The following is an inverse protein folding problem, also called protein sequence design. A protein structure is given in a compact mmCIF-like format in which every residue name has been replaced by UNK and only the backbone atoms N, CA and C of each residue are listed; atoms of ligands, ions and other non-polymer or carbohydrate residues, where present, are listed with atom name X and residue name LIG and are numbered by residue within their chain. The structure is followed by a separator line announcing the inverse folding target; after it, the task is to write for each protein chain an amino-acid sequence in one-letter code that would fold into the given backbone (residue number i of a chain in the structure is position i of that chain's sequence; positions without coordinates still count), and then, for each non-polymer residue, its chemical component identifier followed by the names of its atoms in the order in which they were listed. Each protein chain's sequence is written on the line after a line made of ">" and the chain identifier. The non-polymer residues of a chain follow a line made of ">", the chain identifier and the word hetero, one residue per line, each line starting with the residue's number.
data_IF_719898949940
#
_entry.id   IF_719898949940
#
_cell.length_a   1.000
_cell.length_b   1.000
_cell.length_c   1.000
_cell.angle_alpha   90.00
_cell.angle_beta   90.00
_cell.angle_gamma   90.00
#
_symmetry.space_group_name_H-M   'P 1'
#
loop_
_entity.id
_entity.type
_entity.pdbx_description
1 polymer ?
#
# COMPACT_ATOMS: atom_id res chain seq x y z
N UNK A 1 19.35 15.98 15.46
CA UNK A 1 19.47 14.50 14.75
C UNK A 1 18.75 14.01 13.90
N UNK A 2 20.06 13.48 12.64
CA UNK A 2 19.35 13.22 11.29
C UNK A 2 18.59 11.58 11.74
N UNK A 3 17.60 11.55 11.76
CA UNK A 3 17.10 10.38 11.58
C UNK A 3 17.35 9.05 10.36
N UNK A 4 18.11 8.32 10.84
CA UNK A 4 18.86 7.52 9.69
C UNK A 4 17.58 7.03 8.78
N UNK A 5 18.05 7.21 7.43
CA UNK A 5 16.82 6.94 6.61
C UNK A 5 17.12 5.56 6.47
N UNK A 6 15.88 4.27 7.00
CA UNK A 6 15.51 3.09 7.01
C UNK A 6 15.90 2.23 5.77
N UNK A 7 17.23 1.35 5.90
CA UNK A 7 17.73 1.01 4.48
C UNK A 7 16.76 0.04 3.81
N UNK A 8 16.14 0.08 2.42
CA UNK A 8 15.49 -0.29 1.49
C UNK A 8 15.55 -1.96 1.79
N UNK A 9 16.65 -2.19 1.83
CA UNK A 9 16.86 -3.79 1.76
C UNK A 9 16.69 -4.73 3.23
N UNK A 10 16.76 -3.67 4.15
CA UNK A 10 16.36 -3.87 5.41
C UNK A 10 14.80 -4.02 5.73
N UNK A 11 13.72 -3.13 5.31
CA UNK A 11 12.67 -2.98 5.13
C UNK A 11 12.15 -3.94 3.89
N UNK A 12 12.20 -4.19 2.94
CA UNK A 12 11.88 -5.52 1.94
C UNK A 12 12.26 -6.69 2.82
N UNK A 13 13.33 -7.08 3.57
CA UNK A 13 13.72 -8.07 4.64
C UNK A 13 12.27 -8.13 5.88
N UNK A 14 12.18 -7.12 6.33
CA UNK A 14 11.45 -6.96 7.27
C UNK A 14 9.93 -7.61 6.89
N UNK A 15 9.57 -6.85 5.68
CA UNK A 15 8.15 -7.03 5.11
C UNK A 15 7.97 -8.52 4.62
N UNK A 16 9.18 -9.26 3.42
CA UNK A 16 8.97 -10.50 3.68
C UNK A 16 8.62 -11.52 4.76
N UNK A 17 9.13 -11.45 5.82
CA UNK A 17 9.79 -12.18 6.92
C UNK A 17 8.54 -11.77 7.87
N UNK A 18 7.95 -11.03 7.91
CA UNK A 18 6.67 -10.66 8.94
C UNK A 18 5.61 -11.63 8.90
N UNK A 19 5.43 -12.07 10.12
CA UNK A 19 4.47 -13.03 10.56
C UNK A 19 3.26 -12.36 11.45
N UNK A 20 1.72 -12.23 11.23
CA UNK A 20 0.97 -11.82 12.13
C UNK A 20 0.88 -13.23 13.50
N UNK A 21 0.87 -12.45 14.82
CA UNK A 21 1.09 -13.32 15.78
C UNK A 21 -0.33 -14.71 15.77
N UNK A 22 -1.16 -13.98 15.14
CA UNK A 22 -2.21 -15.13 14.88
C UNK A 22 -2.29 -16.19 13.67
N UNK A 23 -0.75 -16.10 12.60
CA UNK A 23 -0.63 -17.02 11.74
C UNK A 23 0.76 -17.42 11.77
N UNK A 24 1.19 -17.62 12.61
CA UNK A 24 3.23 -17.86 12.50
C UNK A 24 3.73 -19.14 11.72
N UNK A 25 3.02 -19.69 11.27
CA UNK A 25 2.69 -20.49 10.59
C UNK A 25 3.10 -20.85 9.06
N UNK A 26 2.92 -18.75 8.53
CA UNK A 26 2.57 -18.61 7.01
C UNK A 26 3.70 -19.11 6.21
N UNK A 27 3.31 -19.68 5.03
CA UNK A 27 4.79 -20.57 4.23
C UNK A 27 5.68 -19.01 4.13
N UNK A 28 6.85 -18.93 3.89
CA UNK A 28 7.87 -18.20 3.52
C UNK A 28 7.56 -17.65 2.60
N UNK A 29 7.48 -17.65 1.20
CA UNK A 29 7.32 -17.27 0.04
C UNK A 29 5.77 -16.12 -0.50
N UNK A 30 5.04 -16.43 1.13
CA UNK A 30 4.10 -15.71 1.48
C UNK A 30 3.65 -14.42 2.18
N UNK A 31 3.43 -13.39 1.60
CA UNK A 31 4.08 -11.76 1.99
C UNK A 31 3.09 -11.13 2.84
N UNK A 32 2.70 -11.21 4.06
CA UNK A 32 1.57 -10.52 4.43
C UNK A 32 1.44 -9.16 4.49
N UNK A 33 0.05 -8.81 4.26
CA UNK A 33 0.07 -7.11 4.42
C UNK A 33 0.53 -6.62 6.13
N UNK A 34 1.20 -5.39 6.08
CA UNK A 34 1.90 -4.50 6.94
C UNK A 34 1.06 -3.35 7.40
N UNK A 35 0.01 -3.70 7.63
CA UNK A 35 -1.08 -2.97 8.43
C UNK A 35 -0.91 -2.10 9.01
N UNK A 36 0.20 -2.02 10.11
CA UNK A 36 0.29 -1.12 10.92
C UNK A 36 1.48 -0.38 10.25
N UNK A 37 1.77 0.29 9.31
CA UNK A 37 2.08 1.45 8.69
C UNK A 37 3.11 1.17 7.81
N UNK A 38 3.21 -0.36 7.06
CA UNK A 38 3.61 -0.53 5.97
C UNK A 38 3.01 -1.15 5.02
N UNK A 39 1.98 -0.69 4.45
CA UNK A 39 1.09 -1.20 3.39
C UNK A 39 0.24 0.07 2.55
N UNK A 40 -0.29 -0.56 1.44
CA UNK A 40 -1.11 0.62 0.85
C UNK A 40 -2.19 1.34 1.37
N UNK A 41 -2.66 0.37 2.39
CA UNK A 41 -4.10 0.90 3.22
C UNK A 41 -3.25 1.63 4.27
N UNK A 42 -2.20 2.04 4.89
CA UNK A 42 -1.80 3.11 5.40
C UNK A 42 -1.69 4.50 4.44
N UNK A 43 -1.76 4.68 3.12
CA UNK A 43 -1.34 5.64 2.31
C UNK A 43 -2.85 6.74 2.23
N UNK A 44 -4.14 6.47 3.03
CA UNK A 44 -4.74 7.31 3.05
C UNK A 44 -4.97 7.71 4.09
N UNK A 45 -4.82 7.35 5.75
CA UNK A 45 -4.39 8.23 6.66
C UNK A 45 -3.14 9.21 6.57
N UNK A 46 -2.56 8.46 6.20
CA UNK A 46 -1.32 9.09 5.53
C UNK A 46 -0.98 10.62 4.44
N UNK A 47 -2.00 10.37 3.61
CA UNK A 47 -2.20 11.79 2.81
C UNK A 47 -3.11 12.41 3.40
N UNK A 48 -4.21 12.00 4.06
CA UNK A 48 -4.98 13.02 4.94
C UNK A 48 -4.40 13.99 6.20
N UNK A 49 -3.83 13.42 6.73
CA UNK A 49 -2.13 14.03 7.98
C UNK A 49 -1.67 14.59 7.02
N UNK A 50 -0.76 14.62 5.98
CA UNK A 50 0.18 14.92 5.05
C UNK A 50 -0.88 16.83 4.85
N UNK A 51 -1.74 16.82 4.82
CA UNK A 51 -2.73 17.93 4.46
C UNK A 51 -3.79 18.56 5.54
N UNK A 52 -2.95 18.04 6.42
CA UNK A 52 -3.20 18.75 8.42
C UNK A 52 -4.71 18.27 8.49
N UNK A 53 -5.41 16.97 7.99
CA UNK A 53 -6.19 16.47 8.23
C UNK A 53 -6.21 15.04 8.83
N UNK A 54 -7.41 14.62 9.91
CA UNK A 54 -7.45 13.34 10.03
C UNK A 54 -8.70 12.56 9.50
N UNK A 55 -8.19 10.92 9.50
CA UNK A 55 -9.50 10.52 8.78
C UNK A 55 -9.83 9.09 10.24
N UNK A 56 -10.65 9.22 10.36
CA UNK A 56 -11.24 8.67 11.31
C UNK A 56 -11.47 7.21 11.06
N UNK A 57 -11.58 6.11 11.83
CA UNK A 57 -11.57 4.80 11.73
C UNK A 57 -10.65 4.47 10.62
N UNK A 58 -9.67 4.66 10.38
CA UNK A 58 -8.79 4.42 8.92
C UNK A 58 -7.50 4.16 9.64
N UNK A 59 -6.59 2.71 9.09
CA UNK A 59 -5.66 2.28 9.02
C UNK A 59 -4.27 3.44 9.65
N UNK A 60 -3.24 3.37 10.24
CA UNK A 60 -2.57 3.84 10.95
C UNK A 60 -1.80 4.46 9.82
N UNK A 61 -1.00 6.02 9.65
CA UNK A 61 -0.09 6.63 8.58
C UNK A 61 0.55 5.27 8.46
N UNK A 62 1.63 5.43 7.36
CA UNK A 62 3.02 5.16 6.98
C UNK A 62 3.88 5.18 8.56
N UNK A 63 4.71 4.27 8.57
CA UNK A 63 5.92 4.90 9.55
C UNK A 63 6.36 6.35 9.54
N UNK A 64 6.80 7.20 10.20
CA UNK A 64 7.40 8.24 10.24
C UNK A 64 9.06 8.03 9.46
N UNK A 65 9.73 7.18 9.69
CA UNK A 65 10.54 6.57 9.20
C UNK A 65 11.16 6.29 7.44
N UNK A 66 9.82 6.07 6.88
CA UNK A 66 9.07 5.60 5.66
C UNK A 66 9.69 6.93 4.98
N UNK A 67 8.55 8.14 5.48
CA UNK A 67 8.35 9.42 4.95
C UNK A 67 9.42 10.46 5.12
N UNK A 68 9.87 10.48 6.14
CA UNK A 68 11.37 11.33 7.08
C UNK A 68 10.04 12.86 6.59
N UNK A 69 10.51 14.05 5.99
CA UNK A 69 10.53 15.09 5.70
C UNK A 69 9.42 15.49 4.29
N UNK A 70 9.32 14.23 3.81
CA UNK A 70 8.17 14.09 2.12
C UNK A 70 7.08 15.22 2.34
N UNK A 71 6.34 15.45 3.72
CA UNK A 71 5.08 15.82 3.46
C UNK A 71 5.02 17.23 4.50
N UNK A 72 6.25 17.31 4.76
CA UNK A 72 6.45 19.17 5.31
C UNK A 72 6.18 20.31 4.59
N UNK A 73 5.47 20.68 4.96
CA UNK A 73 4.78 22.13 4.00
C UNK A 73 4.15 21.60 2.60
N UNK A 74 3.48 20.56 2.54
CA UNK A 74 3.07 19.75 1.30
C UNK A 74 1.75 20.47 1.25
N UNK A 75 1.33 21.51 0.38
CA UNK A 75 -0.19 21.84 0.09
C UNK A 75 -1.04 20.73 -0.80
N UNK A 76 -0.79 20.56 -1.35
CA UNK A 76 -1.08 19.53 -2.20
C UNK A 76 -0.17 18.00 -2.10
N UNK A 77 -1.21 17.19 -2.50
CA UNK A 77 -0.59 15.64 -2.80
C UNK A 77 -1.20 15.17 -4.52
N UNK A 78 -1.13 14.49 -5.01
CA UNK A 78 -1.40 13.55 -6.15
C UNK A 78 -0.84 12.53 -6.05
N UNK A 79 -1.99 11.24 -5.87
CA UNK A 79 -1.34 9.75 -5.78
C UNK A 79 -2.03 9.17 -7.24
N UNK A 80 -1.00 8.57 -7.21
CA UNK A 80 -1.20 8.20 -8.94
C UNK A 80 -0.63 6.25 -8.16
N UNK A 81 -2.02 5.51 -8.94
CA UNK A 81 -1.87 4.19 -8.86
C UNK A 81 -1.60 3.83 -10.42
N UNK A 82 -0.60 2.50 -9.48
CA UNK A 82 -0.02 1.67 -11.54
C UNK A 82 -0.49 0.76 -10.81
N UNK A 83 -1.31 -0.02 -11.58
CA UNK A 83 -2.03 -1.68 -11.52
C UNK A 83 -1.31 -2.43 -11.99
N UNK A 84 -1.10 -3.93 -11.15
CA UNK A 84 -0.39 -4.53 -11.61
C UNK A 84 1.36 -4.47 -11.99
N UNK A 85 1.93 -3.11 -11.42
CA UNK A 85 3.43 -2.94 -11.26
C UNK A 85 3.64 -3.72 -9.68
N UNK A 86 4.22 -4.85 -9.64
CA UNK A 86 4.35 -4.77 -8.18
C UNK A 86 6.34 -4.45 -8.37
N UNK A 87 6.49 -4.68 -6.91
CA UNK A 87 8.26 -4.17 -6.14
C UNK A 87 9.03 -4.96 -7.02
N UNK A 88 9.18 -6.19 -7.78
CA UNK A 88 9.93 -7.11 -8.30
C UNK A 88 9.99 -6.63 -9.62
N UNK A 89 8.99 -6.21 -10.59
CA UNK A 89 8.89 -5.82 -11.21
C UNK A 89 9.24 -4.07 -11.98
N UNK A 90 9.06 -3.66 -11.09
CA UNK A 90 9.48 -2.16 -10.85
C UNK A 90 11.56 -2.50 -10.70
N UNK A 91 11.54 -2.86 -9.85
CA UNK A 91 13.15 -3.42 -9.82
C UNK A 91 13.71 -3.98 -11.20
N UNK A 92 13.00 -5.02 -11.27
CA UNK A 92 13.35 -5.42 -13.10
C UNK A 92 13.44 -4.30 -14.07
N UNK A 93 12.25 -3.30 -14.43
CA UNK A 93 12.52 -2.03 -15.03
C UNK A 93 13.64 -0.88 -14.44
N UNK A 94 13.90 -0.76 -13.24
CA UNK A 94 14.67 0.30 -12.81
C UNK A 94 16.16 -0.46 -12.78
N UNK A 95 16.24 -1.75 -13.29
CA UNK A 95 17.91 -2.55 -13.39
C UNK A 95 18.08 -2.27 -15.16
N UNK A 96 17.15 -2.07 -15.59
CA UNK A 96 16.98 -2.19 -17.55
C UNK A 96 17.13 -1.38 -18.29
N UNK A 97 16.69 -0.22 -17.60
CA UNK A 97 15.67 1.03 -18.21
C UNK A 97 15.92 2.30 -17.11
N UNK A 98 17.60 2.13 -17.27
CA UNK A 98 17.67 3.63 -16.46
C UNK A 98 17.61 4.95 -16.64
N UNK A 99 17.05 5.08 -18.13
CA UNK A 99 16.86 6.49 -18.81
C UNK A 99 15.13 6.29 -18.83
N UNK A 100 14.41 5.39 -17.82
CA UNK A 100 12.81 5.41 -18.18
C UNK A 100 12.52 6.87 -16.93
N UNK A 101 11.61 7.59 -17.32
CA UNK A 101 10.69 8.11 -16.29
C UNK A 101 10.76 7.68 -15.24
N UNK A 102 10.56 6.15 -14.74
CA UNK A 102 10.40 6.13 -13.38
C UNK A 102 11.96 5.65 -12.70
N UNK A 103 12.70 5.46 -13.37
CA UNK A 103 14.27 5.93 -12.93
C UNK A 103 14.72 6.93 -12.60
N UNK A 104 13.95 8.08 -13.20
CA UNK A 104 14.32 9.67 -13.05
C UNK A 104 13.41 9.69 -11.74
N UNK A 105 12.23 9.11 -11.29
CA UNK A 105 11.72 9.53 -10.18
C UNK A 105 12.04 8.96 -8.92
N UNK A 106 12.37 7.55 -9.03
CA UNK A 106 12.92 6.51 -8.34
C UNK A 106 14.38 7.57 -7.31
N UNK A 107 14.94 8.53 -8.35
CA UNK A 107 16.18 8.79 -8.26
C UNK A 107 15.73 10.59 -7.79
N UNK A 108 14.65 11.14 -7.77
CA UNK A 108 14.46 12.11 -7.34
C UNK A 108 13.26 12.00 -6.21
N UNK A 109 13.02 11.46 -5.57
CA UNK A 109 11.93 11.13 -4.78
C UNK A 109 12.88 9.93 -3.45
N UNK A 110 11.71 9.34 -2.91
CA UNK A 110 12.22 7.88 -1.98
C UNK A 110 11.42 6.71 -2.82
N UNK A 111 12.38 5.64 -3.00
CA UNK A 111 11.60 4.39 -3.40
C UNK A 111 11.66 3.64 -2.21
N UNK A 112 10.82 3.08 -2.29
CA UNK A 112 10.17 2.21 -0.86
C UNK A 112 9.38 0.61 -1.12
N UNK A 113 9.75 -0.21 -0.65
CA UNK A 113 8.54 -1.23 -0.68
C UNK A 113 7.63 -1.14 0.77
N UNK A 114 6.44 -1.68 -0.06
CA UNK A 114 5.16 -1.50 1.20
C UNK A 114 4.14 -2.57 0.47
N UNK A 115 3.38 -3.21 1.56
CA UNK A 115 2.66 -4.39 1.13
C UNK A 115 1.82 -3.79 0.60
N UNK A 116 1.07 -4.83 0.01
CA UNK A 116 -0.33 -4.69 -0.80
C UNK A 116 -1.42 -5.14 0.50
N UNK A 117 -2.57 -5.17 0.14
CA UNK A 117 -4.26 -5.91 0.40
C UNK A 117 -3.85 -7.51 0.66
N UNK A 118 -4.70 -8.15 1.49
CA UNK A 118 -5.16 -9.69 1.24
C UNK A 118 -6.61 -10.05 1.42
N UNK A 119 -7.62 -10.03 0.26
CA UNK A 119 -7.05 -10.31 -1.00
C UNK A 119 -6.16 -8.91 -1.76
N UNK A 120 -5.16 -9.09 -2.54
CA UNK A 120 -4.52 -8.43 -3.42
C UNK A 120 -5.65 -8.04 -4.64
N UNK A 121 -6.54 -8.11 -4.76
CA UNK A 121 -7.26 -7.43 -5.81
C UNK A 121 -7.16 -5.59 -6.38
N UNK A 122 -7.42 -5.34 -7.51
CA UNK A 122 -7.84 -3.95 -7.77
C UNK A 122 -9.16 -3.34 -6.84
N UNK A 123 -9.86 -4.06 -7.05
CA UNK A 123 -11.64 -3.43 -5.96
C UNK A 123 -10.74 -3.53 -4.73
N UNK A 124 -10.25 -4.55 -4.13
CA UNK A 124 -9.73 -4.46 -2.79
C UNK A 124 -8.65 -3.14 -2.33
N UNK A 125 -7.72 -3.25 -3.30
CA UNK A 125 -7.13 -1.95 -3.16
C UNK A 125 -7.06 -0.40 -3.37
N UNK A 126 -8.08 -0.56 -4.12
CA UNK A 126 -8.76 0.74 -4.60
C UNK A 126 -9.73 1.23 -3.36
N UNK A 127 -10.67 0.09 -2.98
CA UNK A 127 -11.81 0.69 -1.83
C UNK A 127 -11.02 0.68 -0.57
N UNK A 128 -9.73 0.24 -0.61
CA UNK A 128 -8.76 0.34 0.59
C UNK A 128 -7.65 1.66 0.57
N UNK A 129 -7.63 2.46 -0.35
CA UNK A 129 -6.96 3.56 -0.79
C UNK A 129 -7.91 4.97 -0.65
N UNK A 130 -9.19 4.40 -0.95
CA UNK A 130 -10.47 5.60 -0.66
C UNK A 130 -10.50 5.84 0.55
N UNK A 131 -10.83 4.38 1.80
CA UNK A 131 -11.36 4.42 2.61
C UNK A 131 -10.93 4.26 3.93
N UNK A 132 -9.53 3.99 3.77
CA UNK A 132 -8.12 3.49 4.40
C UNK A 132 -8.89 2.74 5.30
N UNK A 133 -9.23 1.82 5.18
CA UNK A 133 -10.07 0.19 6.06
C UNK A 133 -9.07 -0.83 4.98
N UNK A 134 -9.21 -1.61 5.43
CA UNK A 134 -8.32 -2.70 5.61
C UNK A 134 -9.80 -3.61 4.58
N UNK A 135 -9.56 -4.69 3.53
CA UNK A 135 -10.59 -5.31 2.85
C UNK A 135 -12.14 -5.96 3.52
N UNK A 136 -11.42 -6.46 5.17
CA UNK A 136 -12.15 -7.19 6.06
C UNK A 136 -13.76 -6.00 6.50
N UNK A 137 -12.67 -4.76 6.70
CA UNK A 137 -13.93 -3.35 7.30
C UNK A 137 -14.25 -2.92 6.36
N UNK A 138 -14.02 -2.43 4.99
CA UNK A 138 -14.95 -1.86 4.21
C UNK A 138 -15.88 -3.09 3.37
N UNK A 139 -15.53 -4.38 3.55
CA UNK A 139 -16.57 -5.22 3.21
C UNK A 139 -16.55 -5.55 1.56
N UNK A 140 -15.55 -5.43 1.10
CA UNK A 140 -15.33 -5.47 -0.71
C UNK A 140 -13.67 -6.02 -0.77
N UNK A 141 -13.56 -7.77 -0.40
CA UNK A 141 -12.47 -8.15 -0.30
C UNK A 141 -11.54 -8.81 -1.80
N UNK A 142 -12.58 -8.88 -2.52
CA UNK A 142 -12.71 -9.83 -4.24
C UNK A 142 -12.80 -8.72 -5.08
N UNK A 143 -13.00 -9.34 -6.42
CA UNK A 143 -13.30 -8.84 -7.41
C UNK A 143 -14.56 -9.17 -7.79
N UNK A 144 -15.46 -10.50 -7.41
CA UNK A 144 -17.03 -10.85 -7.48
C UNK A 144 -17.24 -10.84 -6.07
N UNK A 145 -18.33 -10.59 -5.41
CA UNK A 145 -18.88 -10.77 -4.52
C UNK A 145 -20.11 -10.96 -4.04
N UNK A 146 -20.89 -11.60 -3.47
CA UNK A 146 -22.20 -12.21 -3.19
C UNK A 146 -23.09 -11.30 -2.54
N UNK A 147 -24.34 -10.47 -3.09
CA UNK A 147 -25.01 -9.42 -2.59
C UNK A 147 -26.47 -10.28 -1.97
N UNK A 148 -26.66 -10.67 -0.78
CA UNK A 148 -27.30 -11.58 0.16
C UNK A 148 -28.60 -11.11 0.03
N UNK A 149 -29.03 -9.57 -0.23
CA UNK A 149 -29.98 -9.00 -0.06
C UNK A 149 -30.51 -8.44 -1.49
N UNK A 150 -29.92 -8.76 -2.49
CA UNK A 150 -30.18 -9.41 -4.09
C UNK A 150 -30.12 -10.73 -4.57
N UNK A 151 -29.70 -11.46 -3.72
CA UNK A 151 -29.78 -12.83 -4.02
C UNK A 151 -28.85 -13.35 -5.55
N UNK A 152 -27.58 -12.38 -5.40
CA UNK A 152 -27.02 -11.72 -6.61
C UNK A 152 -25.31 -12.00 -6.74
N UNK A 153 -24.39 -12.68 -7.34
CA UNK A 153 -23.31 -12.37 -7.03
C UNK A 153 -22.83 -10.84 -8.33
N UNK A 154 -22.13 -9.88 -7.48
CA UNK A 154 -22.14 -8.89 -8.86
C UNK A 154 -20.67 -8.23 -8.92
N UNK A 155 -19.82 -8.25 -10.31
CA UNK A 155 -18.84 -8.18 -10.00
C UNK A 155 -18.88 -6.65 -9.84
N UNK A 156 -17.33 -6.11 -8.98
CA UNK A 156 -17.22 -5.19 -8.07
C UNK A 156 -16.83 -3.85 -9.09
N UNK A 157 -16.56 -4.08 -9.86
CA UNK A 157 -15.41 -3.38 -11.28
C UNK A 157 -16.67 -2.70 -12.30
N UNK A 158 -17.33 -3.66 -12.94
CA UNK A 158 -18.02 -3.69 -13.81
C UNK A 158 -19.48 -3.40 -13.39
N UNK A 159 -19.68 -3.84 -12.30
CA UNK A 159 -21.09 -3.97 -11.77
C UNK A 159 -22.29 -4.07 -12.64
N UNK A 160 -22.00 -5.63 -13.18
CA UNK A 160 -22.38 -6.39 -14.10
C UNK A 160 -22.92 -7.74 -13.34
#
# INVERSE_FOLDING_TARGET
>A
MTQSAMDVTQLEHELRTYRPAAMPSLPLNFVWPRYEGASVGNLAATVAQGLGASLPGALPTLWPDLLGDLLEGVERIVLVTLDSLGWEQLLWVLARRADSELARLAQRGRLLPITTTFLSTTNSVLNTLWTGRPPLEHGLPGFEFYLREWLMAVEAISFS
#
